data_IF_711480779314
#
_entry.id   IF_711480779314
#
_cell.length_a   1.000
_cell.length_b   1.000
_cell.length_c   1.000
_cell.angle_alpha   90.00
_cell.angle_beta   90.00
_cell.angle_gamma   90.00
#
_symmetry.space_group_name_H-M   'P 1'
#
loop_
_entity.id
_entity.type
_entity.pdbx_description
1 polymer ?
#
# COMPACT_ATOMS: atom_id res chain seq x y z
N UNK A 1 52.98 16.50 -13.04
CA UNK A 1 51.93 16.68 -12.73
C UNK A 1 50.94 15.91 -13.25
N UNK A 2 50.52 15.25 -12.66
CA UNK A 2 48.83 14.65 -13.03
C UNK A 2 47.72 15.69 -13.28
N UNK A 3 47.00 15.12 -14.75
CA UNK A 3 46.07 15.93 -14.65
C UNK A 3 44.89 14.88 -14.02
N UNK A 4 44.64 15.53 -13.12
CA UNK A 4 42.90 15.19 -12.87
C UNK A 4 42.04 14.89 -12.93
N UNK A 5 41.96 14.35 -14.46
CA UNK A 5 40.26 13.82 -15.27
C UNK A 5 39.36 13.93 -13.90
N UNK A 6 38.52 14.83 -14.20
CA UNK A 6 37.17 15.10 -13.67
C UNK A 6 36.47 13.88 -14.20
N UNK A 7 35.59 12.65 -13.15
CA UNK A 7 34.98 11.99 -14.04
C UNK A 7 33.88 13.03 -14.22
N UNK A 8 33.08 12.95 -15.27
CA UNK A 8 31.83 13.20 -15.72
C UNK A 8 30.74 12.54 -15.08
N UNK A 9 30.13 13.63 -14.38
CA UNK A 9 28.74 13.11 -13.58
C UNK A 9 27.95 12.71 -14.59
N UNK A 10 27.60 11.65 -15.43
CA UNK A 10 26.70 10.77 -16.32
C UNK A 10 25.33 10.87 -15.56
N UNK A 11 24.58 12.01 -15.47
CA UNK A 11 23.35 12.49 -15.63
C UNK A 11 22.70 11.17 -15.90
N UNK A 12 22.24 10.03 -15.15
CA UNK A 12 21.39 8.92 -15.20
C UNK A 12 19.75 9.42 -15.26
N UNK A 13 19.39 10.25 -16.96
CA UNK A 13 18.30 10.63 -16.85
C UNK A 13 17.29 9.23 -16.67
N UNK A 14 16.28 9.02 -16.32
CA UNK A 14 15.04 8.01 -16.48
C UNK A 14 14.64 7.71 -17.92
N UNK A 15 16.10 7.45 -18.65
CA UNK A 15 15.70 6.83 -20.04
C UNK A 15 15.31 5.02 -20.12
N UNK A 16 14.42 5.43 -19.87
CA UNK A 16 14.13 3.14 -20.09
C UNK A 16 14.35 3.01 -21.46
N UNK A 17 14.92 1.95 -22.00
CA UNK A 17 14.87 1.55 -23.42
C UNK A 17 13.84 0.48 -23.55
N UNK A 18 13.40 0.76 -24.68
CA UNK A 18 12.08 -0.30 -24.81
C UNK A 18 10.89 0.20 -23.84
N UNK A 19 9.98 -0.99 -24.45
CA UNK A 19 7.97 -0.39 -23.34
C UNK A 19 8.33 -0.94 -22.47
N UNK A 20 8.18 -0.48 -21.49
CA UNK A 20 7.66 -0.40 -20.08
C UNK A 20 6.53 -1.29 -19.59
N UNK A 21 6.51 -2.30 -18.75
CA UNK A 21 5.30 -2.91 -18.40
C UNK A 21 5.87 -3.54 -17.06
N UNK A 22 5.12 -3.84 -16.25
CA UNK A 22 5.36 -3.98 -14.70
C UNK A 22 4.89 -5.86 -15.09
N UNK A 23 5.73 -6.58 -14.20
CA UNK A 23 6.32 -7.58 -14.93
C UNK A 23 5.38 -8.29 -14.00
N UNK A 24 4.60 -9.68 -15.16
CA UNK A 24 3.01 -10.64 -14.08
C UNK A 24 3.66 -11.82 -13.74
N UNK A 25 5.12 -12.05 -14.59
CA UNK A 25 5.88 -13.92 -14.72
C UNK A 25 7.11 -13.45 -14.54
N UNK A 26 8.43 -14.19 -14.36
CA UNK A 26 9.53 -14.07 -14.12
C UNK A 26 10.04 -14.16 -15.51
N UNK A 27 9.35 -14.73 -16.97
CA UNK A 27 9.47 -14.49 -18.01
C UNK A 27 9.51 -12.66 -18.68
N UNK A 28 8.36 -12.68 -17.68
CA UNK A 28 8.14 -11.07 -18.20
C UNK A 28 9.67 -10.33 -17.96
N UNK A 29 9.46 -10.45 -16.54
CA UNK A 29 10.91 -9.67 -15.83
C UNK A 29 11.84 -10.33 -16.88
N UNK A 30 12.39 -10.87 -17.07
CA UNK A 30 13.67 -10.69 -17.91
C UNK A 30 13.26 -10.60 -19.16
N UNK A 31 12.39 -10.62 -19.72
CA UNK A 31 12.01 -9.65 -21.34
C UNK A 31 12.37 -7.86 -21.12
N UNK A 32 11.74 -7.81 -19.80
CA UNK A 32 11.81 -6.47 -20.02
C UNK A 32 12.79 -5.96 -19.78
N UNK A 33 13.99 -6.55 -18.51
CA UNK A 33 15.30 -6.35 -18.15
C UNK A 33 16.18 -6.65 -18.90
N UNK A 34 16.06 -7.55 -19.98
CA UNK A 34 16.64 -7.69 -20.99
C UNK A 34 16.93 -6.85 -22.22
N UNK A 35 15.50 -5.85 -22.31
CA UNK A 35 15.15 -5.17 -23.75
C UNK A 35 15.52 -3.71 -23.11
N UNK A 36 15.99 -3.27 -21.30
CA UNK A 36 16.40 -2.35 -20.83
C UNK A 36 17.80 -2.11 -20.68
N UNK A 37 18.47 -3.61 -20.64
CA UNK A 37 19.92 -3.85 -20.39
C UNK A 37 20.02 -3.46 -18.64
N UNK A 38 19.14 -4.58 -18.34
CA UNK A 38 19.38 -4.59 -16.38
C UNK A 38 19.47 -5.74 -15.80
N UNK A 39 19.53 -6.77 -16.78
CA UNK A 39 19.96 -8.57 -16.55
C UNK A 39 21.00 -8.72 -15.44
N UNK A 40 21.84 -7.64 -15.38
CA UNK A 40 23.32 -8.15 -14.80
C UNK A 40 23.27 -6.54 -13.34
N UNK A 41 22.04 -5.89 -13.00
CA UNK A 41 22.28 -4.64 -12.52
C UNK A 41 21.62 -5.50 -10.99
N UNK A 42 22.00 -4.12 -9.81
CA UNK A 42 21.37 -4.52 -8.82
C UNK A 42 20.23 -2.62 -8.85
N UNK A 43 19.83 -2.60 -7.61
CA UNK A 43 19.71 -1.19 -6.68
C UNK A 43 20.80 -0.79 -6.21
N UNK A 44 22.05 -1.34 -6.03
CA UNK A 44 23.52 -1.11 -5.99
C UNK A 44 23.85 -0.30 -6.93
N UNK A 45 23.37 -0.89 -8.35
CA UNK A 45 24.19 0.22 -9.50
C UNK A 45 23.53 0.96 -9.83
N UNK A 46 22.31 1.57 -9.38
CA UNK A 46 21.55 2.84 -9.39
C UNK A 46 22.51 4.41 -8.86
N UNK A 47 22.39 5.22 -10.00
CA UNK A 47 23.11 6.22 -9.04
C UNK A 47 21.89 7.45 -8.27
N UNK A 48 20.14 6.88 -8.82
CA UNK A 48 19.42 8.12 -8.27
C UNK A 48 17.93 6.88 -8.54
N UNK A 49 17.60 7.01 -7.01
CA UNK A 49 16.52 6.48 -7.00
C UNK A 49 15.68 7.21 -6.75
N UNK A 50 13.81 7.39 -6.97
CA UNK A 50 12.94 7.81 -6.72
C UNK A 50 12.24 7.47 -5.36
N UNK A 51 11.66 8.29 -4.57
CA UNK A 51 11.10 7.99 -3.66
C UNK A 51 10.05 7.31 -4.04
N UNK A 52 8.93 6.42 -2.98
CA UNK A 52 7.96 5.71 -3.24
C UNK A 52 7.14 6.10 -3.77
N UNK A 53 6.34 7.41 -3.85
CA UNK A 53 5.65 7.99 -4.94
C UNK A 53 6.24 8.37 -6.01
N UNK A 54 7.61 8.38 -6.82
CA UNK A 54 7.85 8.57 -7.68
C UNK A 54 9.06 7.80 -7.91
N UNK A 55 8.89 6.71 -7.92
CA UNK A 55 9.67 5.08 -8.18
C UNK A 55 9.80 5.26 -9.98
N UNK A 56 10.98 5.01 -10.21
CA UNK A 56 11.65 5.16 -11.53
C UNK A 56 11.56 3.90 -12.27
N UNK A 57 11.45 3.35 -13.46
CA UNK A 57 10.97 2.58 -14.55
C UNK A 57 12.15 1.03 -13.74
N UNK A 58 13.41 2.31 -14.24
CA UNK A 58 14.56 0.75 -13.93
C UNK A 58 14.62 1.01 -12.68
N UNK A 59 14.14 1.33 -11.34
CA UNK A 59 14.41 1.31 -10.46
C UNK A 59 13.37 -0.07 -9.75
N UNK A 60 12.15 -0.09 -10.34
CA UNK A 60 10.98 -0.46 -9.86
C UNK A 60 11.29 -2.00 -10.79
N UNK A 61 11.98 -2.12 -12.06
CA UNK A 61 12.16 -3.17 -12.71
C UNK A 61 13.75 -4.06 -11.35
N UNK A 62 14.09 -3.33 -11.11
CA UNK A 62 15.35 -4.07 -10.02
C UNK A 62 14.72 -4.07 -8.81
N UNK A 63 13.62 -3.73 -8.43
CA UNK A 63 12.86 -4.58 -7.47
C UNK A 63 12.68 -5.74 -7.77
N UNK A 64 12.33 -6.42 -8.85
CA UNK A 64 12.02 -7.60 -9.46
C UNK A 64 10.85 -8.25 -8.86
N UNK A 65 10.25 -7.46 -8.90
CA UNK A 65 8.32 -7.84 -8.11
C UNK A 65 8.09 -8.18 -9.00
N UNK A 66 7.28 -8.96 -8.92
CA UNK A 66 6.19 -9.83 -10.06
C UNK A 66 4.99 -9.55 -9.41
N UNK A 67 3.65 -9.33 -9.86
CA UNK A 67 2.56 -8.95 -10.21
C UNK A 67 1.81 -9.93 -10.77
N UNK A 68 0.81 -10.54 -9.64
CA UNK A 68 -0.01 -12.26 -10.40
C UNK A 68 -1.30 -11.11 -11.05
N UNK A 69 -2.03 -11.75 -11.51
CA UNK A 69 -3.14 -10.86 -12.01
C UNK A 69 -3.95 -11.01 -10.47
N UNK A 70 -5.23 -9.96 -10.61
CA UNK A 70 -5.72 -9.83 -9.24
C UNK A 70 -6.81 -10.65 -9.44
N UNK A 71 -6.73 -11.29 -8.29
CA UNK A 71 -7.71 -12.58 -8.15
C UNK A 71 -8.85 -12.30 -6.93
N UNK A 72 -10.16 -12.47 -7.45
CA UNK A 72 -11.79 -12.17 -6.95
C UNK A 72 -11.50 -12.54 -5.74
N UNK A 73 -12.20 -11.77 -4.85
CA UNK A 73 -11.92 -11.03 -3.25
C UNK A 73 -12.90 -12.81 -2.43
N UNK A 74 -13.85 -13.37 -2.88
CA UNK A 74 -14.30 -15.04 -2.50
C UNK A 74 -13.06 -15.77 -2.96
N UNK A 75 -11.86 -15.82 -3.07
CA UNK A 75 -11.17 -16.53 -3.16
C UNK A 75 -10.03 -16.99 -2.08
N UNK A 76 -10.21 -15.79 -1.18
CA UNK A 76 -9.26 -15.68 -0.28
C UNK A 76 -9.23 -16.49 0.96
N UNK A 77 -10.80 -16.56 1.14
CA UNK A 77 -11.21 -17.91 2.26
C UNK A 77 -10.07 -19.11 1.83
N UNK A 78 -10.79 -19.65 0.79
CA UNK A 78 -10.21 -21.15 0.03
C UNK A 78 -8.66 -21.07 0.01
N UNK A 79 -7.69 -19.75 -0.08
CA UNK A 79 -6.28 -19.88 0.17
C UNK A 79 -6.06 -19.63 1.36
N UNK A 80 -6.85 -19.52 2.78
CA UNK A 80 -6.41 -18.65 4.18
C UNK A 80 -5.05 -19.62 4.54
N UNK A 81 -5.26 -21.15 3.83
CA UNK A 81 -3.96 -21.74 5.11
C UNK A 81 -2.70 -20.96 4.58
N UNK A 82 -3.01 -20.41 2.98
CA UNK A 82 -1.32 -20.23 2.16
C UNK A 82 -0.28 -18.79 3.16
N UNK A 83 -1.32 -18.06 3.78
CA UNK A 83 -1.31 -16.97 4.63
C UNK A 83 -0.93 -17.23 6.17
N UNK A 84 -1.37 -18.59 6.78
CA UNK A 84 -1.43 -19.17 7.68
C UNK A 84 -2.91 -18.31 8.44
N UNK A 85 -3.97 -18.44 8.01
CA UNK A 85 -5.44 -17.59 7.98
C UNK A 85 -6.49 -19.05 8.81
N UNK A 86 -5.95 -20.20 8.25
CA UNK A 86 -6.65 -21.25 8.04
C UNK A 86 -7.28 -21.81 9.69
N UNK A 87 -6.56 -21.36 10.74
CA UNK A 87 -6.49 -21.48 12.08
C UNK A 87 -7.50 -20.43 12.96
N UNK A 88 -7.87 -19.53 11.92
CA UNK A 88 -8.59 -18.31 12.63
C UNK A 88 -9.56 -18.00 12.25
N UNK A 89 -9.88 -18.51 11.21
CA UNK A 89 -10.93 -17.93 9.52
C UNK A 89 -12.34 -18.23 10.77
N UNK A 90 -12.69 -19.42 11.27
CA UNK A 90 -13.66 -19.73 11.97
C UNK A 90 -13.94 -18.70 12.94
N UNK A 91 -13.45 -18.63 13.54
CA UNK A 91 -13.56 -17.56 14.89
C UNK A 91 -13.37 -16.17 14.18
N UNK A 92 -12.51 -15.33 13.18
CA UNK A 92 -13.41 -14.48 12.36
C UNK A 92 -14.63 -13.91 12.33
N UNK A 93 -14.80 -15.30 10.88
CA UNK A 93 -16.73 -15.24 10.99
C UNK A 93 -17.38 -15.13 11.97
N UNK A 94 -16.94 -15.83 13.47
CA UNK A 94 -17.73 -15.84 14.51
C UNK A 94 -18.00 -14.49 15.42
N UNK A 95 -16.77 -14.07 14.94
CA UNK A 95 -16.95 -12.49 15.43
C UNK A 95 -17.92 -11.32 14.89
N UNK A 96 -17.65 -11.62 13.37
CA UNK A 96 -18.64 -10.88 12.21
C UNK A 96 -19.90 -11.14 12.64
N UNK A 97 -20.43 -12.19 12.41
CA UNK A 97 -21.57 -12.39 12.46
C UNK A 97 -22.41 -12.46 14.39
N UNK A 98 -21.50 -12.44 15.23
CA UNK A 98 -21.62 -12.40 16.56
C UNK A 98 -21.80 -10.94 16.97
N UNK A 99 -21.88 -9.88 16.18
CA UNK A 99 -21.79 -8.61 16.50
C UNK A 99 -23.33 -7.97 15.68
N UNK A 100 -24.01 -7.09 16.55
CA UNK A 100 -25.17 -6.93 16.32
C UNK A 100 -25.00 -5.39 15.66
N UNK A 101 -23.96 -4.63 16.40
CA UNK A 101 -24.07 -3.46 15.54
C UNK A 101 -23.33 -3.32 14.16
N UNK A 102 -22.49 -4.67 13.83
CA UNK A 102 -21.54 -4.52 12.66
C UNK A 102 -23.19 -5.36 11.87
N UNK A 103 -23.55 -5.85 12.11
CA UNK A 103 -25.23 -6.76 11.34
C UNK A 103 -26.02 -5.25 10.73
N UNK A 104 -26.63 -4.85 12.01
CA UNK A 104 -27.23 -3.00 11.42
C UNK A 104 -26.34 -2.39 10.31
N UNK A 105 -25.32 -2.15 10.71
CA UNK A 105 -24.01 -1.58 9.43
C UNK A 105 -23.83 -2.16 8.37
N UNK A 106 -24.09 -3.45 8.14
CA UNK A 106 -24.10 -4.39 6.81
C UNK A 106 -25.42 -4.33 5.84
N UNK A 107 -26.41 -4.46 6.82
CA UNK A 107 -28.30 -3.69 6.56
C UNK A 107 -28.25 -2.45 6.07
N UNK A 108 -27.26 -1.76 6.22
CA UNK A 108 -27.22 -0.20 5.85
C UNK A 108 -26.16 0.22 4.43
N UNK A 109 -25.11 -1.06 3.82
CA UNK A 109 -23.80 -0.12 3.13
C UNK A 109 -24.72 -0.03 1.53
N UNK A 110 -25.42 -1.17 1.45
CA UNK A 110 -26.07 -1.13 0.28
C UNK A 110 -27.49 0.02 -0.12
N UNK A 111 -27.48 0.78 1.08
CA UNK A 111 -28.74 2.08 1.13
C UNK A 111 -28.46 3.20 1.89
N UNK A 112 -27.51 4.38 1.37
CA UNK A 112 -27.19 5.28 2.11
C UNK A 112 -28.25 6.31 2.11
N UNK A 113 -29.29 6.71 1.36
CA UNK A 113 -30.32 7.00 1.51
C UNK A 113 -30.93 6.59 3.33
N UNK A 114 -31.05 5.35 3.65
CA UNK A 114 -31.98 4.72 4.64
C UNK A 114 -30.90 5.39 5.58
N UNK A 115 -29.64 5.17 5.54
CA UNK A 115 -28.99 5.75 6.64
C UNK A 115 -28.74 7.21 7.08
N UNK A 116 -28.65 8.00 6.08
CA UNK A 116 -29.20 9.56 6.46
C UNK A 116 -30.54 9.94 6.91
N UNK A 117 -32.10 9.11 7.25
CA UNK A 117 -32.82 9.42 7.96
C UNK A 117 -32.70 8.52 9.29
N UNK A 118 -31.50 8.11 10.07
CA UNK A 118 -31.28 7.42 11.05
C UNK A 118 -30.39 8.23 12.03
N UNK A 119 -31.38 8.27 13.49
CA UNK A 119 -31.04 8.75 14.57
C UNK A 119 -29.92 8.24 15.45
N UNK A 120 -29.76 8.07 16.44
CA UNK A 120 -28.87 7.40 17.63
C UNK A 120 -30.50 6.16 18.24
N UNK A 121 -31.48 7.14 18.26
CA UNK A 121 -32.65 6.65 18.98
C UNK A 121 -33.21 5.46 18.10
N UNK A 122 -33.26 5.31 17.13
CA UNK A 122 -33.50 4.35 16.25
C UNK A 122 -32.88 3.13 16.31
N UNK A 123 -33.65 2.01 16.03
CA UNK A 123 -33.45 0.42 16.20
C UNK A 123 -32.25 -0.02 15.00
N UNK A 124 -33.07 0.66 14.40
CA UNK A 124 -31.64 -0.01 13.22
C UNK A 124 -30.21 0.84 12.80
N UNK A 125 -30.10 1.96 13.90
CA UNK A 125 -28.91 2.92 13.96
C UNK A 125 -27.73 1.71 14.21
N UNK A 126 -26.38 1.89 13.57
CA UNK A 126 -25.18 0.75 13.31
C UNK A 126 -24.59 1.48 14.92
N UNK A 127 -24.87 2.35 15.57
CA UNK A 127 -23.97 2.00 16.88
C UNK A 127 -22.31 2.85 16.56
N UNK A 128 -21.74 1.97 16.90
CA UNK A 128 -19.96 2.11 16.51
C UNK A 128 -20.06 2.19 15.31
N UNK A 129 -21.02 1.61 14.73
CA UNK A 129 -20.45 1.77 12.95
C UNK A 129 -21.04 2.97 12.12
N UNK A 130 -21.53 3.64 12.77
CA UNK A 130 -22.05 4.93 12.37
C UNK A 130 -20.83 5.48 11.60
N UNK A 131 -20.07 6.28 12.26
CA UNK A 131 -18.71 7.01 11.66
C UNK A 131 -18.75 6.32 10.13
N UNK A 132 -18.00 4.76 9.93
CA UNK A 132 -17.43 3.98 8.90
C UNK A 132 -19.05 4.11 7.84
N UNK A 133 -20.01 4.40 8.30
CA UNK A 133 -20.95 4.58 7.14
C UNK A 133 -20.74 5.64 6.55
N UNK A 134 -20.74 6.39 7.58
CA UNK A 134 -20.67 7.74 7.23
C UNK A 134 -19.11 8.64 6.64
N UNK A 135 -18.57 7.79 6.36
CA UNK A 135 -17.08 8.26 5.76
C UNK A 135 -17.17 7.50 4.62
N UNK A 136 -17.38 6.23 4.03
CA UNK A 136 -17.76 5.14 3.36
C UNK A 136 -18.63 5.78 2.21
N UNK A 137 -19.96 6.06 2.74
CA UNK A 137 -20.68 7.29 1.62
C UNK A 137 -20.26 8.29 1.33
N UNK A 138 -19.23 9.20 1.86
CA UNK A 138 -18.69 10.35 1.29
C UNK A 138 -17.32 10.11 0.32
N UNK A 139 -16.88 8.91 0.22
CA UNK A 139 -15.76 8.21 -0.57
C UNK A 139 -17.15 7.72 -1.71
N UNK A 140 -18.15 7.33 -1.75
CA UNK A 140 -19.16 6.82 -2.66
C UNK A 140 -19.41 7.90 -3.46
N UNK A 141 -19.77 8.72 -2.63
CA UNK A 141 -20.15 10.13 -3.47
C UNK A 141 -19.23 10.90 -4.28
N UNK A 142 -18.09 10.65 -3.63
CA UNK A 142 -16.66 11.51 -4.36
C UNK A 142 -16.73 10.21 -5.66
N UNK A 143 -16.68 9.15 -5.42
CA UNK A 143 -16.31 8.66 -6.61
C UNK A 143 -17.19 8.68 -7.71
N UNK A 144 -18.62 8.81 -7.37
CA UNK A 144 -20.07 9.51 -8.84
C UNK A 144 -19.83 10.69 -9.33
N UNK A 145 -18.84 11.42 -8.42
CA UNK A 145 -18.72 13.01 -9.01
C UNK A 145 -18.05 12.34 -10.48
N UNK A 146 -18.66 12.61 -11.69
CA UNK A 146 -17.38 12.14 -13.17
C UNK A 146 -16.92 13.77 -12.92
N UNK A 147 -15.26 12.99 -13.25
CA UNK A 147 -14.37 14.76 -13.14
C UNK A 147 -15.14 15.56 -14.21
N UNK A 148 -15.52 16.41 -13.69
CA UNK A 148 -15.88 18.16 -13.93
C UNK A 148 -14.59 18.25 -15.48
N UNK A 149 -14.48 18.22 -16.51
CA UNK A 149 -13.84 18.40 -17.21
C UNK A 149 -12.47 18.97 -16.75
N UNK A 150 -11.24 18.06 -16.41
CA UNK A 150 -9.98 19.18 -15.83
C UNK A 150 -9.51 19.85 -17.01
N UNK A 151 -10.14 21.50 -16.50
CA UNK A 151 -9.52 22.51 -17.06
C UNK A 151 -7.79 21.91 -16.80
N UNK A 152 -7.16 22.21 -17.96
CA UNK A 152 -5.92 21.80 -17.94
C UNK A 152 -4.98 22.58 -16.95
N UNK A 153 -4.54 21.65 -15.54
CA UNK A 153 -3.88 22.40 -14.95
C UNK A 153 -2.77 23.07 -15.70
N UNK A 154 -2.81 24.66 -15.27
CA UNK A 154 -2.29 25.71 -16.35
C UNK A 154 -0.80 25.07 -16.14
N UNK A 155 -0.37 24.53 -17.47
CA UNK A 155 1.13 24.27 -17.56
C UNK A 155 1.89 26.11 -16.92
N UNK A 156 2.74 25.47 -15.98
CA UNK A 156 3.17 26.67 -15.62
C UNK A 156 4.19 27.18 -17.06
N UNK A 157 3.62 27.84 -17.71
CA UNK A 157 4.54 28.64 -18.73
C UNK A 157 5.53 29.19 -18.49
N UNK A 158 6.42 28.49 -18.98
CA UNK A 158 8.07 29.01 -18.97
C UNK A 158 7.87 30.09 -19.52
N UNK A 159 8.09 31.32 -18.68
CA UNK A 159 8.17 33.00 -18.92
C UNK A 159 9.59 33.14 -18.56
N UNK A 160 10.54 33.17 -19.51
CA UNK A 160 11.84 33.65 -19.97
C UNK A 160 12.18 35.16 -19.50
N UNK A 161 12.97 35.22 -18.29
CA UNK A 161 13.14 36.75 -17.83
C UNK A 161 14.86 36.32 -17.05
N UNK A 162 15.82 36.67 -17.39
CA UNK A 162 17.16 37.04 -17.19
C UNK A 162 17.51 36.92 -15.70
N UNK A 163 18.51 36.74 -15.61
CA UNK A 163 19.73 36.33 -14.84
C UNK A 163 19.57 37.62 -13.79
N UNK A 164 19.76 37.17 -12.77
CA UNK A 164 20.92 37.59 -11.72
C UNK A 164 21.89 36.87 -10.71
N UNK A 165 23.07 36.88 -10.69
CA UNK A 165 23.88 36.14 -9.57
C UNK A 165 23.69 36.73 -7.81
N UNK A 166 23.39 35.60 -7.18
CA UNK A 166 23.64 35.71 -5.77
C UNK A 166 23.50 33.79 -5.11
N UNK A 167 24.78 33.77 -3.82
CA UNK A 167 25.25 32.34 -3.47
C UNK A 167 23.77 32.17 -2.61
N UNK A 168 23.46 31.28 -1.92
CA UNK A 168 23.64 30.38 -0.43
C UNK A 168 22.28 29.18 -0.76
N UNK A 169 22.56 28.58 0.26
CA UNK A 169 21.82 27.06 0.34
C UNK A 169 20.56 27.41 1.09
N UNK A 170 19.34 26.78 1.19
CA UNK A 170 18.28 27.11 1.77
C UNK A 170 18.00 25.18 2.02
N UNK A 171 17.63 24.88 3.33
CA UNK A 171 16.92 23.77 3.55
C UNK A 171 15.56 24.08 3.32
N UNK A 172 14.73 23.31 2.14
CA UNK A 172 13.50 23.35 1.71
C UNK A 172 13.01 22.65 3.13
N UNK A 173 12.62 23.21 4.01
CA UNK A 173 11.41 23.13 5.30
C UNK A 173 9.97 23.33 5.16
N UNK A 174 9.57 22.61 4.44
CA UNK A 174 8.10 21.87 5.26
C UNK A 174 7.08 23.01 5.19
N UNK A 175 6.29 24.09 4.34
CA UNK A 175 5.08 24.74 4.31
C UNK A 175 4.16 23.59 3.25
N UNK A 176 3.25 22.85 4.00
CA UNK A 176 2.26 21.56 3.59
C UNK A 176 1.40 22.53 4.15
N UNK A 177 1.17 24.08 4.20
CA UNK A 177 -0.32 24.61 5.17
C UNK A 177 -0.62 24.92 3.24
N UNK A 178 -2.27 25.00 3.77
CA UNK A 178 -3.76 25.34 3.00
C UNK A 178 -3.58 24.52 1.83
N UNK A 179 -3.64 23.02 1.20
CA UNK A 179 -4.02 22.33 0.50
C UNK A 179 -5.64 22.27 0.99
N UNK A 180 -6.77 22.53 0.43
CA UNK A 180 -7.88 21.63 0.80
C UNK A 180 -8.06 20.11 1.09
N UNK A 181 -8.62 19.68 2.35
CA UNK A 181 -8.13 18.60 2.50
C UNK A 181 -8.36 17.28 1.35
N UNK A 182 -7.15 16.67 0.74
CA UNK A 182 -7.17 15.79 -0.55
C UNK A 182 -8.40 14.93 -0.40
N UNK A 183 -9.17 14.53 -1.30
CA UNK A 183 -10.00 13.35 -1.62
C UNK A 183 -9.70 12.37 -1.03
N UNK A 184 -7.81 12.21 -1.44
CA UNK A 184 -7.22 11.04 -0.79
C UNK A 184 -7.45 10.83 1.17
N UNK A 185 -7.56 12.14 1.91
CA UNK A 185 -7.85 12.34 3.05
C UNK A 185 -9.18 11.71 3.52
N UNK A 186 -10.15 11.70 2.59
CA UNK A 186 -11.48 11.02 2.68
C UNK A 186 -11.54 9.59 2.84
N UNK A 187 -10.53 8.88 2.03
CA UNK A 187 -10.28 7.93 1.17
C UNK A 187 -9.52 7.53 2.44
N UNK A 188 -8.20 7.80 3.43
CA UNK A 188 -7.98 7.39 4.35
C UNK A 188 -8.54 7.33 5.98
N UNK A 189 -9.57 8.23 5.61
CA UNK A 189 -10.02 7.94 7.05
C UNK A 189 -11.15 7.25 6.82
N UNK A 190 -11.78 6.79 5.62
CA UNK A 190 -12.95 5.57 5.56
C UNK A 190 -12.39 4.19 5.85
N UNK A 191 -11.12 3.83 5.05
CA UNK A 191 -10.27 2.85 5.32
C UNK A 191 -10.14 3.07 6.85
N UNK A 192 -9.26 4.15 7.47
CA UNK A 192 -8.58 3.41 8.69
C UNK A 192 -10.12 3.25 10.24
N UNK A 193 -10.86 4.51 9.57
CA UNK A 193 -12.05 3.74 10.59
C UNK A 193 -12.93 2.29 10.64
N UNK A 194 -13.13 1.93 9.01
CA UNK A 194 -13.54 0.29 9.40
C UNK A 194 -12.55 -0.34 9.54
N UNK A 195 -10.80 -0.11 9.56
CA UNK A 195 -10.04 -1.04 10.11
C UNK A 195 -10.07 -1.08 11.97
N UNK A 196 -10.39 0.37 12.31
CA UNK A 196 -10.35 0.06 13.87
C UNK A 196 -11.65 -0.31 14.26
N UNK A 197 -13.01 -0.42 13.59
CA UNK A 197 -14.49 -0.98 13.80
C UNK A 197 -13.99 -2.56 13.80
N UNK A 198 -13.84 -2.95 12.83
CA UNK A 198 -13.15 -4.64 12.77
C UNK A 198 -12.16 -4.74 13.85
N UNK A 199 -11.39 -3.97 14.18
CA UNK A 199 -10.37 -4.24 15.11
C UNK A 199 -10.76 -4.58 16.67
N UNK A 200 -12.17 -3.49 16.73
CA UNK A 200 -12.96 -3.52 18.22
C UNK A 200 -13.38 -5.09 18.43
N UNK A 201 -13.50 -5.81 17.33
CA UNK A 201 -14.28 -7.05 17.66
C UNK A 201 -13.71 -8.23 17.87
N UNK A 202 -12.00 -7.95 18.27
CA UNK A 202 -11.05 -8.92 18.60
C UNK A 202 -10.95 -8.42 20.07
N UNK A 203 -11.47 -9.02 20.88
CA UNK A 203 -11.06 -8.65 21.95
C UNK A 203 -9.27 -8.72 22.55
N UNK A 204 -8.94 -7.72 23.42
CA UNK A 204 -7.06 -7.51 23.51
C UNK A 204 -6.31 -7.83 22.40
N UNK A 205 -6.58 -7.32 21.49
CA UNK A 205 -5.80 -7.32 20.11
C UNK A 205 -4.47 -7.47 20.45
N UNK A 206 -3.84 -6.39 21.77
CA UNK A 206 -2.35 -5.57 21.62
C UNK A 206 -1.85 -5.63 20.03
N UNK A 207 -3.23 -4.91 19.36
CA UNK A 207 -2.33 -4.42 17.51
C UNK A 207 -3.15 -2.96 17.51
N UNK A 208 -2.75 -1.98 16.80
CA UNK A 208 -3.68 -1.05 16.91
C UNK A 208 -3.30 -0.14 14.84
N UNK A 209 -4.24 0.10 14.26
CA UNK A 209 -4.10 0.66 13.04
C UNK A 209 -3.96 1.99 13.09
N UNK A 210 -3.19 2.72 12.75
CA UNK A 210 -2.96 3.87 12.65
C UNK A 210 -2.65 4.34 11.28
N UNK A 211 -2.90 5.89 11.75
CA UNK A 211 -2.85 7.04 10.23
C UNK A 211 -1.45 7.44 10.33
N UNK A 212 -0.96 7.26 11.12
CA UNK A 212 0.75 7.60 11.02
C UNK A 212 1.45 7.31 9.95
N UNK A 213 1.87 8.14 9.31
CA UNK A 213 2.79 7.82 7.81
C UNK A 213 4.01 6.74 8.97
N UNK A 214 4.40 5.59 8.17
CA UNK A 214 5.33 5.02 8.70
C UNK A 214 6.56 5.14 7.59
N UNK A 215 7.43 5.27 7.94
CA UNK A 215 8.48 6.31 6.43
C UNK A 215 9.89 4.27 6.58
N UNK A 216 9.63 3.75 5.50
CA UNK A 216 10.67 3.02 5.29
C UNK A 216 11.80 3.75 4.35
N UNK A 217 12.97 4.18 4.78
CA UNK A 217 14.19 4.46 4.69
C UNK A 217 15.35 3.51 3.89
N UNK A 218 15.26 3.17 2.56
CA UNK A 218 16.47 2.42 2.19
C UNK A 218 17.55 2.69 1.25
N UNK A 219 19.06 2.30 1.82
CA UNK A 219 20.15 2.89 1.78
C UNK A 219 20.43 1.73 0.72
N UNK A 220 21.36 1.94 -0.35
CA UNK A 220 21.80 1.19 -1.33
C UNK A 220 23.37 1.73 -1.68
N UNK A 221 24.17 1.03 -2.01
CA UNK A 221 25.74 1.70 -2.01
C UNK A 221 25.62 2.88 -2.99
N UNK A 222 25.29 3.74 -4.00
CA UNK A 222 24.75 5.00 -4.64
C UNK A 222 23.81 5.51 -4.50
N UNK A 223 23.20 5.56 -3.83
CA UNK A 223 21.83 6.08 -3.41
C UNK A 223 20.61 5.42 -2.60
N UNK A 224 19.92 6.47 -1.82
CA UNK A 224 19.08 5.64 -1.15
C UNK A 224 17.15 6.19 -1.71
N UNK A 225 16.26 5.47 -0.72
CA UNK A 225 14.90 6.18 -1.46
C UNK A 225 14.41 5.46 -0.17
N UNK A 226 12.95 6.92 -0.19
CA UNK A 226 12.55 6.86 1.00
C UNK A 226 10.98 6.53 0.52
N UNK A 227 10.30 5.91 1.36
CA UNK A 227 8.97 5.42 1.11
C UNK A 227 7.74 5.60 2.04
N UNK A 228 6.57 6.13 1.96
CA UNK A 228 6.18 6.40 2.99
C UNK A 228 4.85 5.66 2.63
N UNK A 229 3.87 5.02 3.75
CA UNK A 229 2.69 4.53 3.94
C UNK A 229 1.94 5.44 4.38
N UNK A 230 0.81 5.32 3.83
CA UNK A 230 -0.77 6.21 4.42
C UNK A 230 -0.86 5.93 5.80
N UNK A 231 -0.65 4.97 6.14
CA UNK A 231 -0.70 3.90 7.57
C UNK A 231 -0.29 2.74 7.98
N UNK A 232 -0.69 1.76 9.11
CA UNK A 232 -0.08 0.77 9.46
C UNK A 232 -0.63 0.05 10.31
N UNK A 233 -0.61 -1.44 10.59
CA UNK A 233 -1.10 -2.25 11.46
C UNK A 233 0.34 -2.35 12.23
N UNK A 234 0.37 -1.91 13.39
CA UNK A 234 1.74 -2.19 13.77
C UNK A 234 0.95 -2.82 15.52
N UNK A 235 2.46 -3.63 16.60
CA UNK A 235 1.95 -3.48 17.72
C UNK A 235 1.65 -2.56 18.68
N UNK A 236 0.91 -2.26 19.69
CA UNK A 236 0.80 -1.34 20.39
C UNK A 236 1.67 -1.18 21.16
N UNK A 237 2.54 -0.39 21.68
CA UNK A 237 3.96 -0.13 22.26
C UNK A 237 5.06 0.13 21.74
N UNK A 238 5.12 -0.57 20.30
CA UNK A 238 6.38 -1.04 19.51
C UNK A 238 5.69 -0.74 17.99
N UNK A 239 5.67 1.07 17.87
CA UNK A 239 5.77 1.35 16.42
C UNK A 239 6.46 0.72 15.30
N UNK A 240 7.54 0.73 15.65
CA UNK A 240 8.39 -0.18 14.76
C UNK A 240 8.24 -1.71 14.10
N UNK A 241 7.37 -2.05 15.26
CA UNK A 241 6.74 -3.34 14.81
C UNK A 241 5.39 -3.74 13.97
N UNK A 242 6.01 -3.45 12.88
CA UNK A 242 4.44 -3.54 11.97
C UNK A 242 4.34 -4.53 11.10
N UNK A 243 3.12 -4.96 11.47
CA UNK A 243 2.21 -6.13 10.67
C UNK A 243 1.81 -6.26 9.60
N UNK A 244 0.95 -4.74 9.06
CA UNK A 244 0.48 -4.62 7.90
C UNK A 244 1.11 -3.05 7.38
N UNK A 245 1.03 -2.70 6.45
CA UNK A 245 0.94 -1.24 5.71
C UNK A 245 -0.42 -1.12 5.36
N UNK A 246 -0.76 -0.10 5.06
CA UNK A 246 -2.03 0.75 4.02
C UNK A 246 -1.43 1.85 3.67
N UNK A 247 -2.25 1.96 2.09
CA UNK A 247 -2.09 2.56 1.10
C UNK A 247 -2.80 2.94 0.42
N UNK A 248 -3.38 4.76 0.33
CA UNK A 248 -4.32 5.06 -0.51
C UNK A 248 -4.63 5.98 -1.32
N UNK A 249 -5.62 5.49 -2.37
CA UNK A 249 -5.61 6.33 -3.75
C UNK A 249 -7.26 6.96 -4.07
N UNK A 250 -7.02 8.35 -4.10
CA UNK A 250 -8.89 8.65 -4.30
C UNK A 250 -9.47 7.91 -5.40
N UNK A 251 -8.77 8.06 -6.05
CA UNK A 251 -9.18 7.26 -7.57
C UNK A 251 -8.91 5.83 -7.85
N UNK A 252 -9.86 5.33 -8.66
CA UNK A 252 -9.50 3.84 -8.92
C UNK A 252 -8.65 3.23 -9.32
N UNK A 253 -8.59 2.31 -9.08
CA UNK A 253 -7.15 0.75 -8.95
C UNK A 253 -6.72 1.58 -10.33
N UNK A 254 -7.46 1.07 -11.48
CA UNK A 254 -7.34 0.97 -12.92
C UNK A 254 -6.91 2.07 -13.58
N UNK A 255 -6.92 3.12 -13.07
CA UNK A 255 -7.13 4.65 -13.68
C UNK A 255 -5.68 4.76 -13.55
N UNK A 256 -5.00 4.22 -12.62
CA UNK A 256 -3.16 4.80 -12.86
C UNK A 256 -2.82 3.61 -12.40
N UNK A 257 -3.11 2.32 -12.53
CA UNK A 257 -2.93 0.83 -12.27
C UNK A 257 -0.92 0.92 -12.20
N UNK A 258 0.15 0.95 -13.38
CA UNK A 258 1.27 0.86 -13.00
C UNK A 258 1.84 1.80 -12.14
N UNK A 259 1.13 2.61 -11.83
CA UNK A 259 1.84 3.85 -10.73
C UNK A 259 1.68 3.71 -9.45
N UNK A 260 0.65 3.21 -8.90
CA UNK A 260 -0.14 2.35 -8.09
C UNK A 260 1.07 1.37 -7.16
N UNK A 261 0.78 0.16 -8.43
CA UNK A 261 1.89 -0.93 -8.22
C UNK A 261 3.41 -0.74 -7.95
N UNK A 262 3.84 0.47 -8.97
CA UNK A 262 4.86 0.91 -8.82
C UNK A 262 5.82 1.53 -7.38
N UNK A 263 4.69 2.24 -6.61
CA UNK A 263 4.82 2.79 -5.50
C UNK A 263 4.55 1.90 -4.14
N UNK A 264 3.48 0.88 -4.40
CA UNK A 264 2.92 -0.19 -3.22
C UNK A 264 4.17 -1.08 -3.48
N UNK A 265 4.88 -1.47 -4.32
CA UNK A 265 6.16 -2.33 -4.12
C UNK A 265 7.16 -1.49 -3.87
N UNK A 266 7.44 -0.11 -3.86
CA UNK A 266 8.64 0.55 -3.21
C UNK A 266 8.51 -0.07 -1.91
N UNK A 267 7.28 0.37 -1.05
CA UNK A 267 6.41 0.30 0.26
C UNK A 267 7.22 -1.27 0.80
N UNK A 268 6.76 -1.93 0.29
CA UNK A 268 7.18 -3.66 0.62
C UNK A 268 8.69 -3.14 0.73
N UNK A 269 9.54 -2.67 -0.85
CA UNK A 269 10.97 -3.48 -0.76
C UNK A 269 11.72 -2.58 0.28
N UNK A 270 10.81 -1.17 0.90
CA UNK A 270 11.66 -0.43 2.15
C UNK A 270 11.21 -1.10 3.14
N UNK A 271 9.96 -1.97 3.41
CA UNK A 271 10.07 -2.50 4.49
C UNK A 271 10.64 -4.00 5.03
N UNK A 272 10.89 -4.50 3.81
CA UNK A 272 11.75 -5.77 3.32
C UNK A 272 13.10 -5.62 3.59
N UNK A 273 13.55 -4.00 3.63
CA UNK A 273 15.10 -4.18 3.88
C UNK A 273 15.93 -3.98 4.81
N UNK A 274 14.42 -3.68 6.34
CA UNK A 274 14.49 -4.08 7.66
C UNK A 274 15.34 -4.81 7.78
N UNK A 275 16.02 -5.25 8.92
CA UNK A 275 16.37 -6.20 9.25
C UNK A 275 15.51 -7.25 9.49
N UNK A 276 15.81 -8.58 9.39
CA UNK A 276 15.08 -10.01 9.23
C UNK A 276 14.09 -9.44 11.13
N UNK A 277 13.27 -10.16 11.11
CA UNK A 277 12.19 -10.27 12.52
C UNK A 277 11.56 -11.44 12.50
N UNK A 278 11.75 -12.62 13.97
CA UNK A 278 10.88 -13.56 13.95
C UNK A 278 9.60 -13.65 13.56
N UNK A 279 9.05 -12.27 13.54
CA UNK A 279 7.08 -12.47 13.12
C UNK A 279 7.21 -12.46 11.69
N UNK A 280 8.21 -12.12 10.68
CA UNK A 280 8.39 -12.07 9.43
C UNK A 280 7.86 -13.50 8.90
N UNK A 281 7.39 -14.78 9.59
CA UNK A 281 6.57 -16.01 9.52
C UNK A 281 5.64 -15.91 9.91
N UNK A 282 5.13 -15.26 10.43
CA UNK A 282 3.27 -14.90 11.04
C UNK A 282 2.32 -15.41 10.01
N UNK A 283 2.77 -14.77 9.02
CA UNK A 283 1.81 -15.28 7.67
C UNK A 283 2.58 -16.13 6.78
N UNK A 284 3.58 -17.18 6.53
CA UNK A 284 4.07 -17.98 6.13
C UNK A 284 4.95 -17.36 5.00
N UNK A 285 5.73 -16.27 6.15
CA UNK A 285 6.12 -15.32 5.09
C UNK A 285 6.22 -14.23 4.11
N UNK A 286 5.15 -14.12 4.21
CA UNK A 286 4.55 -12.89 3.54
C UNK A 286 4.05 -11.96 4.03
N UNK A 287 3.93 -10.18 3.62
CA UNK A 287 3.94 -9.08 4.16
C UNK A 287 2.73 -8.83 3.63
N UNK A 288 1.80 -7.90 4.43
CA UNK A 288 0.30 -7.77 4.11
C UNK A 288 0.15 -6.21 3.77
N UNK A 289 -0.21 -5.73 2.58
CA UNK A 289 -0.37 -4.46 1.99
C UNK A 289 -2.14 -4.55 1.70
N UNK A 290 -2.80 -3.26 2.99
CA UNK A 290 -4.15 -3.34 2.68
C UNK A 290 -4.48 -2.06 1.68
N UNK A 291 -4.67 -1.98 0.73
CA UNK A 291 -4.71 -0.42 -0.20
C UNK A 291 -6.75 -0.26 0.10
N UNK A 292 -6.78 1.03 -0.26
CA UNK A 292 -8.07 1.59 -0.92
C UNK A 292 -8.14 2.70 -1.63
N UNK A 293 -8.32 2.29 -2.79
CA UNK A 293 -7.97 3.08 -4.45
C UNK A 293 -9.81 3.14 -4.72
N UNK A 294 -10.32 4.80 -4.17
CA UNK A 294 -11.60 5.38 -4.43
C UNK A 294 -12.44 4.53 -3.97
N UNK A 295 -13.32 3.86 -5.01
CA UNK A 295 -14.32 2.96 -3.74
C UNK A 295 -14.04 1.48 -3.86
N UNK A 296 -12.82 1.30 -4.00
CA UNK A 296 -12.55 -0.35 -3.92
C UNK A 296 -11.08 -0.52 -2.78
N UNK A 297 -11.83 -1.52 -2.05
CA UNK A 297 -10.55 -2.11 -1.62
C UNK A 297 -9.85 -3.28 -1.70
N UNK A 298 -8.69 -3.64 -1.38
CA UNK A 298 -7.74 -4.91 -1.72
C UNK A 298 -6.89 -5.30 -1.03
N UNK A 299 -6.25 -6.50 -0.94
CA UNK A 299 -5.49 -7.23 0.06
C UNK A 299 -4.43 -7.54 -0.65
N UNK A 300 -2.89 -6.81 -0.31
CA UNK A 300 -2.21 -7.52 -1.39
C UNK A 300 -0.89 -8.55 -0.31
N UNK A 301 -0.86 -9.94 -0.43
CA UNK A 301 0.24 -10.64 0.25
C UNK A 301 1.48 -10.65 -0.85
N UNK A 302 2.67 -10.17 -0.23
CA UNK A 302 3.70 -10.14 -1.00
C UNK A 302 4.61 -11.22 -0.22
N UNK A 303 5.14 -11.98 -1.06
CA UNK A 303 6.29 -13.28 -0.41
C UNK A 303 7.66 -12.67 -1.07
N UNK A 304 8.89 -12.53 -0.64
CA UNK A 304 9.79 -12.27 -0.67
C UNK A 304 10.53 -14.15 -1.46
N UNK A 305 11.35 -14.62 -2.13
CA UNK A 305 12.17 -15.45 -2.59
C UNK A 305 13.12 -15.71 -1.36
N UNK A 306 13.63 -17.04 -0.85
CA UNK A 306 14.53 -17.09 0.09
C UNK A 306 16.17 -16.38 0.02
N UNK A 307 16.69 -15.67 -1.34
CA UNK A 307 17.34 -15.21 -1.90
C UNK A 307 17.22 -13.58 -1.38
N UNK A 308 15.87 -13.49 -1.42
CA UNK A 308 15.58 -11.70 -1.76
C UNK A 308 16.14 -10.79 -0.76
N UNK A 309 16.38 -11.36 0.34
CA UNK A 309 17.01 -10.40 1.17
C UNK A 309 18.52 -10.10 1.14
N UNK A 310 19.29 -11.28 0.43
CA UNK A 310 20.81 -11.20 0.08
C UNK A 310 20.68 -10.46 -0.98
N UNK A 311 19.76 -10.47 -2.28
CA UNK A 311 19.82 -9.35 -3.26
C UNK A 311 19.58 -8.08 -2.60
N UNK A 312 18.82 -7.40 -1.96
CA UNK A 312 18.94 -6.29 -1.60
C UNK A 312 19.90 -5.39 -0.83
N UNK A 313 20.76 -6.51 -0.26
CA UNK A 313 22.02 -5.83 0.80
C UNK A 313 23.58 -6.50 0.13
N UNK A 314 23.01 -6.97 -1.13
CA UNK A 314 25.05 -7.47 -1.85
C UNK A 314 24.40 -6.69 -3.07
N UNK A 315 25.67 -5.98 -3.35
CA UNK A 315 26.19 -5.59 -5.26
C UNK A 315 25.77 -6.96 -6.03
N UNK A 316 25.49 -8.25 -6.11
CA UNK A 316 25.43 -9.55 -6.75
C UNK A 316 23.98 -9.68 -7.44
N UNK A 317 24.20 -9.60 -8.62
CA UNK A 317 22.70 -10.24 -9.09
C UNK A 317 22.69 -11.90 -8.80
N UNK A 318 21.20 -11.77 -8.51
CA UNK A 318 20.53 -12.82 -7.86
C UNK A 318 19.73 -12.93 -9.25
N UNK A 319 19.74 -14.03 -9.89
CA UNK A 319 18.41 -14.77 -10.85
C UNK A 319 17.26 -14.44 -10.47
N UNK A 320 16.94 -15.47 -8.96
CA UNK A 320 16.04 -16.17 -8.37
C UNK A 320 15.51 -15.36 -7.11
N UNK A 321 15.79 -14.05 -7.05
CA UNK A 321 15.83 -13.17 -6.19
C UNK A 321 14.33 -12.22 -6.70
N UNK A 322 13.11 -13.13 -6.49
CA UNK A 322 11.95 -12.35 -6.65
C UNK A 322 11.20 -12.01 -5.46
N UNK A 323 10.28 -10.93 -5.56
CA UNK A 323 9.26 -10.54 -4.57
C UNK A 323 7.81 -10.80 -5.76
N UNK A 324 6.97 -11.94 -4.96
CA UNK A 324 5.75 -12.43 -5.51
C UNK A 324 4.68 -12.13 -5.22
N UNK A 325 3.67 -10.95 -5.54
CA UNK A 325 2.79 -10.00 -4.98
C UNK A 325 0.98 -10.55 -5.26
N UNK A 326 0.59 -11.37 -4.68
CA UNK A 326 -0.86 -11.70 -4.91
C UNK A 326 -2.09 -10.45 -4.05
N UNK A 327 -2.58 -10.23 -4.68
CA UNK A 327 -4.03 -8.81 -4.65
C UNK A 327 -5.07 -9.43 -4.70
N UNK A 328 -5.94 -10.10 -3.79
CA UNK A 328 -7.42 -9.97 -3.63
C UNK A 328 -8.22 -8.99 -3.76
N UNK A 329 -8.91 -8.66 -4.74
CA UNK A 329 -10.36 -7.58 -4.71
C UNK A 329 -10.82 -7.39 -5.89
N UNK A 330 -11.58 -6.26 -6.48
CA UNK A 330 -12.15 -5.54 -5.27
C UNK A 330 -12.83 -6.12 -4.44
N UNK A 331 -13.04 -5.50 -2.71
CA UNK A 331 -13.85 -5.50 -1.82
C UNK A 331 -14.44 -3.58 -2.33
N UNK A 332 -16.11 -4.17 -2.99
CA UNK A 332 -16.72 -2.68 -2.79
C UNK A 332 -17.42 -2.07 -2.04
N UNK A 333 -17.03 -0.90 -1.61
CA UNK A 333 -17.29 -0.21 -0.32
C UNK A 333 -19.25 -0.12 -0.28
N UNK A 334 -19.81 -0.27 -1.65
CA UNK A 334 -21.32 0.14 -1.83
C UNK A 334 -21.71 -1.42 -1.62
N UNK A 335 -20.69 -2.75 -1.73
CA UNK A 335 -21.68 -3.87 -1.56
C UNK A 335 -21.79 -4.81 -0.56
N UNK A 336 -22.99 -4.82 0.08
CA UNK A 336 -22.87 -5.86 1.19
C UNK A 336 -22.10 -7.10 1.49
N UNK A 337 -21.93 -7.92 0.94
CA UNK A 337 -21.56 -9.08 0.86
C UNK A 337 -19.83 -9.16 0.61
N UNK A 338 -19.26 -8.00 -0.12
CA UNK A 338 -18.04 -7.90 0.13
C UNK A 338 -17.50 -6.92 1.48
N UNK A 339 -18.11 -6.37 1.49
CA UNK A 339 -17.77 -5.35 2.71
C UNK A 339 -18.15 -6.77 4.43
N UNK A 340 -18.45 -7.75 4.55
CA UNK A 340 -18.78 -8.36 5.05
C UNK A 340 -17.81 -9.31 4.95
N UNK A 341 -17.45 -9.76 3.64
CA UNK A 341 -16.14 -10.71 3.27
C UNK A 341 -14.83 -10.29 4.19
N UNK A 342 -14.56 -8.61 3.65
CA UNK A 342 -13.72 -8.24 3.88
C UNK A 342 -13.46 -7.66 5.49
N UNK A 343 -14.64 -7.89 6.72
CA UNK A 343 -14.71 -7.32 7.81
C UNK A 343 -13.98 -9.06 8.07
N UNK A 344 -14.53 -9.89 7.33
CA UNK A 344 -13.60 -11.43 7.90
C UNK A 344 -12.41 -11.50 7.77
N UNK A 345 -11.91 -11.16 6.51
CA UNK A 345 -10.52 -11.13 6.21
C UNK A 345 -9.74 -10.20 7.35
N UNK A 346 -9.95 -9.29 7.37
CA UNK A 346 -9.47 -8.19 8.59
C UNK A 346 -9.65 -8.60 9.87
N UNK A 347 -10.62 -9.16 10.48
CA UNK A 347 -10.62 -10.06 11.62
C UNK A 347 -9.73 -11.04 11.69
N UNK A 348 -9.41 -12.03 10.68
CA UNK A 348 -8.46 -13.10 10.67
C UNK A 348 -7.15 -12.31 10.67
N UNK A 349 -6.83 -11.56 10.05
CA UNK A 349 -5.36 -10.79 10.11
C UNK A 349 -5.34 -10.32 11.19
N UNK A 350 -6.06 -9.83 12.19
CA UNK A 350 -5.88 -9.01 13.47
C UNK A 350 -5.57 -10.37 14.63
N UNK A 351 -6.54 -11.23 14.12
CA UNK A 351 -6.66 -12.19 15.30
C UNK A 351 -5.40 -13.53 15.06
N UNK A 352 -4.75 -13.46 13.81
CA UNK A 352 -3.73 -13.69 13.71
C UNK A 352 -2.01 -13.20 14.52
N UNK A 353 -2.10 -12.13 14.30
CA UNK A 353 -1.53 -10.69 15.29
C UNK A 353 -2.12 -11.31 16.83
N UNK A 354 -2.96 -11.25 17.29
CA UNK A 354 -3.00 -10.65 18.36
C UNK A 354 -2.41 -12.22 19.00
N UNK A 355 -2.93 -13.78 18.47
CA UNK A 355 -2.79 -14.96 19.14
C UNK A 355 -1.05 -15.00 19.30
N UNK A 356 -0.56 -14.62 18.33
CA UNK A 356 1.05 -14.53 18.03
C UNK A 356 1.72 -13.67 19.42
N UNK A 357 0.61 -12.77 20.30
CA UNK A 357 1.42 -12.01 21.70
C UNK A 357 0.84 -12.41 22.55
N UNK A 358 0.19 -13.85 22.69
CA UNK A 358 -0.24 -14.61 23.57
C UNK A 358 1.03 -15.66 24.25
N UNK A 359 1.26 -15.69 25.28
CA UNK A 359 2.35 -16.43 26.26
C UNK A 359 1.84 -17.76 25.57
N UNK A 360 2.64 -18.86 24.96
CA UNK A 360 2.95 -19.92 24.56
C UNK A 360 2.47 -21.37 25.77
#
# INVERSE_FOLDING_TARGET
MSRVQRSKVTRDKDSFKGSFSIPESTEDWVRVAKSSSLLKKTLNDLSKLGSGSRVKKKQHILFKAIWDRPVKNDKLEYKAERYNLSGVWQNAKHLVASSRELQRYLALVDKPQNFALLTEIDCAWPGSWAPVLKWQNRVLEFCKRKPALETPSTGTRSHNRKRKHGIAPQVEQVLEDDKPPSDESITNTALVLFLDAVLSLVPSAGCEFTMFRVAFESNFRQAGFKALTDGALWITGDEEDVRAILEVKKGHRYDNYDRIRMQETAELVGWLKKPYQPWNELFNGHKILISEDGNEVWITFAKPSSTYSQYLSTDTPAEDAFLHMVTYGPYRLGHKEDMENLCIVIAAIVLRVAYSLRPQ
#
